data_IF_691077718700
#
_entry.id   IF_691077718700
#
_cell.length_a   1.000
_cell.length_b   1.000
_cell.length_c   1.000
_cell.angle_alpha   90.00
_cell.angle_beta   90.00
_cell.angle_gamma   90.00
#
_symmetry.space_group_name_H-M   'P 1'
#
loop_
_entity.id
_entity.type
_entity.pdbx_description
1 polymer ?
#
# COMPACT_ATOMS: atom_id res chain seq x y z
N UNK A 1 -17.17 6.86 -16.97
CA UNK A 1 -17.16 7.86 -17.30
C UNK A 1 -18.21 8.69 -16.50
N UNK A 2 -18.71 10.30 -15.87
CA UNK A 2 -19.87 10.71 -15.85
C UNK A 2 -20.61 10.36 -16.78
N UNK A 3 -20.25 10.85 -17.93
CA UNK A 3 -21.36 10.33 -18.77
C UNK A 3 -21.99 9.02 -19.52
N UNK A 4 -21.44 8.28 -19.04
CA UNK A 4 -21.89 6.73 -19.43
C UNK A 4 -22.91 6.79 -17.99
N UNK A 5 -22.97 7.17 -16.80
CA UNK A 5 -23.79 7.20 -15.67
C UNK A 5 -24.54 7.90 -15.88
N UNK A 6 -24.86 8.88 -16.59
CA UNK A 6 -25.85 9.81 -16.98
C UNK A 6 -26.84 9.52 -18.01
N UNK A 7 -25.97 8.44 -19.06
CA UNK A 7 -26.97 8.37 -19.93
C UNK A 7 -27.25 7.10 -19.88
N UNK A 8 -26.98 5.88 -18.80
CA UNK A 8 -27.45 4.97 -18.30
C UNK A 8 -28.90 5.22 -17.34
N UNK A 9 -28.85 6.07 -17.03
CA UNK A 9 -29.87 6.26 -16.31
C UNK A 9 -30.91 7.28 -16.88
N UNK A 10 -30.56 8.16 -17.77
CA UNK A 10 -31.68 8.86 -18.64
C UNK A 10 -32.40 7.57 -19.56
N UNK A 11 -31.09 6.49 -20.07
CA UNK A 11 -31.97 5.74 -20.84
C UNK A 11 -33.30 4.55 -19.43
N UNK A 12 -32.68 3.92 -18.40
CA UNK A 12 -33.38 3.50 -17.20
C UNK A 12 -34.44 4.09 -17.19
N UNK A 13 -34.64 5.44 -17.26
CA UNK A 13 -35.48 6.33 -16.48
C UNK A 13 -36.41 6.52 -17.88
N UNK A 14 -36.87 5.89 -18.80
CA UNK A 14 -37.65 6.50 -20.32
C UNK A 14 -37.14 7.37 -20.64
N UNK A 15 -36.03 8.54 -20.56
CA UNK A 15 -35.88 9.65 -20.80
C UNK A 15 -34.99 9.44 -22.25
N UNK A 16 -34.80 8.54 -22.88
CA UNK A 16 -34.36 8.20 -23.75
C UNK A 16 -34.46 6.93 -24.85
N UNK A 17 -35.10 7.10 -25.56
CA UNK A 17 -35.28 5.45 -26.44
C UNK A 17 -33.77 4.52 -26.60
N UNK A 18 -32.80 4.89 -26.65
CA UNK A 18 -31.83 4.30 -26.48
C UNK A 18 -30.33 4.60 -25.89
N UNK A 19 -29.97 3.89 -25.26
CA UNK A 19 -28.49 4.59 -24.51
C UNK A 19 -27.47 4.88 -25.81
N UNK A 20 -27.16 6.09 -26.22
CA UNK A 20 -26.46 6.49 -27.08
C UNK A 20 -24.89 6.21 -26.95
N UNK A 21 -24.33 5.93 -25.55
CA UNK A 21 -23.50 5.77 -25.39
C UNK A 21 -22.45 4.13 -25.40
N UNK A 22 -23.70 3.28 -25.83
CA UNK A 22 -23.13 2.19 -25.93
C UNK A 22 -22.64 2.07 -27.25
N UNK A 23 -22.84 2.47 -28.54
CA UNK A 23 -23.15 3.09 -29.77
C UNK A 23 -20.99 3.56 -29.54
N UNK A 24 -20.37 4.35 -28.47
CA UNK A 24 -19.47 5.13 -28.64
C UNK A 24 -18.33 3.93 -28.73
N UNK A 25 -17.05 4.04 -29.26
CA UNK A 25 -16.03 2.93 -29.05
C UNK A 25 -15.20 3.99 -27.93
N UNK A 26 -15.18 3.15 -27.00
CA UNK A 26 -14.16 3.54 -25.86
C UNK A 26 -12.31 3.24 -26.48
N UNK A 27 -12.04 4.43 -26.47
CA UNK A 27 -9.90 4.30 -27.09
C UNK A 27 -9.57 3.37 -25.96
N UNK A 28 -8.75 2.31 -26.65
CA UNK A 28 -7.94 1.73 -25.82
C UNK A 28 -6.57 2.42 -25.63
N UNK A 29 -6.74 2.42 -24.06
CA UNK A 29 -6.05 3.08 -23.40
C UNK A 29 -4.28 2.22 -23.46
N UNK A 30 -3.33 2.40 -23.42
CA UNK A 30 -2.00 2.00 -23.40
C UNK A 30 -2.33 1.61 -22.21
N UNK A 31 -1.31 -0.28 -22.20
CA UNK A 31 -1.24 -0.47 -20.72
C UNK A 31 -0.23 0.23 -20.09
N UNK A 32 -0.47 1.35 -19.04
CA UNK A 32 0.83 1.37 -18.02
C UNK A 32 1.59 0.43 -17.48
N UNK A 33 2.44 0.16 -17.37
CA UNK A 33 3.38 -0.21 -16.53
C UNK A 33 3.07 0.23 -15.40
N UNK A 34 2.90 -0.23 -14.30
CA UNK A 34 2.67 -0.38 -12.50
C UNK A 34 3.64 0.58 -12.08
N UNK A 35 3.97 1.57 -11.55
CA UNK A 35 4.97 2.64 -11.21
C UNK A 35 4.94 2.16 -9.72
N UNK A 36 6.01 1.75 -9.47
CA UNK A 36 5.94 0.57 -7.97
C UNK A 36 7.54 1.06 -7.47
N UNK A 37 7.82 0.88 -5.81
CA UNK A 37 9.18 0.96 -5.53
C UNK A 37 9.41 -0.61 -5.23
N UNK A 38 10.44 -0.60 -5.69
CA UNK A 38 11.86 -2.26 -5.14
C UNK A 38 11.75 -2.16 -3.83
N UNK A 39 12.30 -2.78 -3.41
CA UNK A 39 13.37 -3.37 -2.25
C UNK A 39 14.04 -1.79 -1.44
N UNK A 40 15.34 -1.86 -2.52
CA UNK A 40 16.13 -0.75 -2.44
C UNK A 40 15.40 0.34 -2.43
N UNK A 41 14.56 0.35 -3.12
CA UNK A 41 13.82 2.02 -3.27
C UNK A 41 12.85 2.21 -2.37
N UNK A 42 12.18 1.17 -1.92
CA UNK A 42 11.20 1.22 -0.24
C UNK A 42 11.98 1.70 1.19
N UNK A 43 13.41 0.57 0.94
CA UNK A 43 14.45 1.10 2.26
C UNK A 43 14.63 2.73 2.08
N UNK A 44 15.37 3.31 1.36
CA UNK A 44 15.39 4.34 0.90
C UNK A 44 14.48 5.36 1.25
N UNK A 45 13.22 5.33 0.81
CA UNK A 45 12.28 5.94 0.94
C UNK A 45 11.84 6.04 2.45
N UNK A 46 11.92 4.74 3.61
CA UNK A 46 12.20 4.56 4.55
C UNK A 46 13.25 5.79 5.42
N UNK A 47 13.96 5.42 5.02
CA UNK A 47 15.46 5.83 5.04
C UNK A 47 15.14 7.25 5.32
N UNK A 48 15.01 8.32 4.31
CA UNK A 48 14.35 9.35 3.95
C UNK A 48 13.38 9.97 4.88
N UNK A 49 12.44 9.25 5.46
CA UNK A 49 11.45 9.18 6.28
C UNK A 49 11.61 9.81 7.62
N UNK A 50 12.61 8.84 7.94
CA UNK A 50 13.74 8.72 9.39
C UNK A 50 14.19 9.69 9.23
N UNK A 51 15.36 9.81 8.68
CA UNK A 51 16.35 10.40 8.84
C UNK A 51 16.59 11.57 8.51
N UNK A 52 15.46 12.16 7.36
CA UNK A 52 15.68 13.19 6.47
C UNK A 52 16.71 13.87 5.88
N UNK A 53 17.49 12.63 5.45
CA UNK A 53 18.23 12.82 4.30
C UNK A 53 17.88 13.76 2.88
N UNK A 54 19.38 14.60 2.65
CA UNK A 54 18.76 15.15 1.63
C UNK A 54 17.16 16.53 1.80
N UNK A 55 16.71 16.88 2.82
CA UNK A 55 16.05 17.74 3.32
C UNK A 55 16.19 19.07 2.95
N UNK A 56 15.96 20.08 2.80
CA UNK A 56 16.20 21.45 2.84
C UNK A 56 16.26 22.15 4.27
N UNK A 57 17.31 22.99 5.04
CA UNK A 57 17.00 22.98 5.91
C UNK A 57 15.76 23.61 6.71
N UNK A 58 14.82 24.66 5.87
CA UNK A 58 13.12 24.69 6.40
C UNK A 58 12.46 23.22 6.23
N UNK A 59 12.69 22.19 5.51
CA UNK A 59 11.90 20.79 5.44
C UNK A 59 12.36 20.60 6.36
N UNK A 60 13.76 20.16 7.25
CA UNK A 60 14.60 19.69 8.45
C UNK A 60 13.79 20.46 9.68
N UNK A 61 13.43 21.99 9.90
CA UNK A 61 12.87 21.80 10.68
C UNK A 61 11.18 21.51 11.16
N UNK A 62 10.56 21.20 10.15
CA UNK A 62 9.49 20.55 9.93
C UNK A 62 9.35 18.84 10.44
N UNK A 63 10.62 18.27 9.48
CA UNK A 63 11.01 16.62 10.09
C UNK A 63 11.06 16.43 11.32
N UNK A 64 11.84 17.28 12.37
CA UNK A 64 12.23 17.32 13.31
C UNK A 64 11.01 17.15 13.94
N UNK A 65 9.82 18.05 13.93
CA UNK A 65 8.67 18.16 14.51
C UNK A 65 7.96 16.93 14.46
N UNK A 66 8.02 16.48 13.22
CA UNK A 66 6.74 15.19 12.61
C UNK A 66 7.55 13.91 11.81
N UNK A 67 8.97 14.03 12.09
CA UNK A 67 9.36 12.51 11.53
C UNK A 67 8.87 11.13 12.40
N UNK A 68 8.62 11.24 13.36
CA UNK A 68 8.22 9.69 14.39
C UNK A 68 6.52 9.84 13.94
N UNK A 69 6.02 10.29 13.64
CA UNK A 69 4.64 10.31 12.73
C UNK A 69 4.33 9.68 12.02
N UNK A 70 5.26 10.36 11.18
CA UNK A 70 5.31 10.52 9.44
C UNK A 70 6.09 9.04 8.86
N UNK A 71 7.12 8.66 10.04
CA UNK A 71 7.34 6.99 9.87
C UNK A 71 6.53 6.20 10.11
N UNK A 72 5.85 6.31 11.52
CA UNK A 72 4.77 5.49 11.87
C UNK A 72 3.75 5.11 10.79
N UNK A 73 3.71 6.56 9.78
CA UNK A 73 2.03 5.92 9.01
C UNK A 73 3.09 5.93 7.54
N UNK A 74 4.29 5.94 7.38
CA UNK A 74 4.89 5.04 5.93
C UNK A 74 4.88 3.70 6.34
N UNK A 75 5.34 3.27 7.42
CA UNK A 75 5.62 1.85 7.70
C UNK A 75 4.21 1.28 8.09
N UNK A 76 3.31 1.66 8.55
CA UNK A 76 1.84 0.87 8.56
C UNK A 76 1.58 1.03 6.96
N UNK A 77 1.27 2.17 6.41
CA UNK A 77 0.92 1.79 4.67
C UNK A 77 1.85 1.07 3.86
N UNK A 78 3.13 0.72 3.94
CA UNK A 78 3.96 -0.18 3.36
C UNK A 78 3.86 -1.31 3.92
N UNK A 79 3.66 -1.71 5.20
CA UNK A 79 3.21 -3.01 5.52
C UNK A 79 1.70 -3.93 5.82
N UNK A 80 0.75 -3.10 5.44
CA UNK A 80 -0.33 -3.43 5.06
C UNK A 80 -1.15 -3.24 3.65
N UNK A 81 -0.79 -2.24 3.39
CA UNK A 81 -1.16 -1.77 1.52
C UNK A 81 -2.21 -1.16 1.97
N UNK A 82 -3.12 -0.75 2.97
CA UNK A 82 -4.11 0.39 3.48
C UNK A 82 -4.22 1.06 2.58
N UNK A 83 -5.46 1.43 2.57
CA UNK A 83 -5.96 2.98 1.87
C UNK A 83 -5.66 3.61 2.32
N UNK A 84 -5.07 5.17 1.93
CA UNK A 84 -5.10 6.25 2.58
C UNK A 84 -6.46 6.90 3.48
N UNK A 85 -7.60 6.78 3.49
CA UNK A 85 -8.48 6.92 3.86
C UNK A 85 -9.26 6.13 4.70
N UNK A 86 -8.74 4.59 4.39
CA UNK A 86 -8.33 3.97 5.66
C UNK A 86 -7.46 4.38 6.67
N UNK A 87 -6.65 4.58 6.50
CA UNK A 87 -4.93 5.20 7.54
C UNK A 87 -5.73 6.28 8.06
N UNK A 88 -6.25 7.45 7.33
CA UNK A 88 -7.22 8.78 8.54
C UNK A 88 -7.97 8.56 9.31
N UNK A 89 -8.91 7.11 8.70
CA UNK A 89 -10.13 7.12 9.48
C UNK A 89 -9.45 6.08 10.92
N UNK A 90 -8.20 5.81 11.02
CA UNK A 90 -7.56 4.91 12.34
C UNK A 90 -7.91 5.30 13.76
N UNK A 91 -8.35 5.07 14.68
CA UNK A 91 -8.53 5.41 15.94
C UNK A 91 -7.87 4.82 17.07
N UNK A 92 -6.66 5.41 18.02
CA UNK A 92 -6.50 5.03 18.90
C UNK A 92 -6.71 3.05 19.58
N UNK A 93 -8.05 2.88 19.52
CA UNK A 93 -8.60 1.86 19.66
C UNK A 93 -8.84 1.13 18.21
N UNK A 94 -7.96 1.10 17.73
CA UNK A 94 -8.44 0.38 16.66
C UNK A 94 -6.52 -0.93 16.37
N UNK A 95 -5.77 -0.24 17.30
CA UNK A 95 -4.70 -0.71 16.77
C UNK A 95 -4.62 -2.21 18.04
N UNK A 96 -4.04 -3.02 17.57
CA UNK A 96 -4.03 -4.30 18.39
C UNK A 96 -2.46 -4.91 18.82
N UNK A 97 -1.44 -4.18 19.13
CA UNK A 97 -0.15 -4.69 19.21
C UNK A 97 0.31 -6.03 19.34
N UNK A 98 -1.03 -7.01 20.61
CA UNK A 98 -0.98 -7.96 20.89
C UNK A 98 -0.80 -9.14 19.94
N UNK A 99 -2.20 -9.11 19.14
CA UNK A 99 -2.08 -9.59 17.51
C UNK A 99 -0.93 -8.53 16.34
N UNK A 100 -0.71 -7.75 16.14
CA UNK A 100 -0.14 -6.68 15.49
C UNK A 100 -1.02 -6.80 14.36
N UNK A 101 -2.02 -6.19 14.58
CA UNK A 101 -3.37 -5.71 13.58
C UNK A 101 -4.05 -4.42 14.10
N UNK A 102 -4.44 -3.87 13.01
CA UNK A 102 -5.11 -2.69 12.97
C UNK A 102 -6.82 -3.27 12.35
N UNK A 103 -7.85 -2.76 13.07
CA UNK A 103 -8.75 -2.82 12.54
C UNK A 103 -9.38 -1.46 11.38
N UNK A 104 -9.87 -1.79 10.09
CA UNK A 104 -10.10 -0.56 9.22
C UNK A 104 -11.27 -0.65 8.95
N UNK A 105 -12.01 0.33 8.64
CA UNK A 105 -13.48 0.46 7.53
C UNK A 105 -13.16 0.38 6.60
N UNK A 106 -13.50 -0.30 5.58
CA UNK A 106 -13.30 -0.30 4.24
C UNK A 106 -14.54 0.48 3.35
N UNK A 107 -14.97 0.37 2.26
CA UNK A 107 -15.83 1.02 1.39
C UNK A 107 -17.08 0.26 2.14
N UNK A 108 -18.32 1.07 2.20
CA UNK A 108 -19.56 0.29 2.50
C UNK A 108 -19.92 0.27 3.93
N UNK A 109 -18.91 0.63 4.82
CA UNK A 109 -18.91 0.70 6.58
C UNK A 109 -18.50 -0.59 7.05
N UNK A 110 -18.12 -1.71 5.97
CA UNK A 110 -17.68 -2.88 6.50
C UNK A 110 -16.00 -2.69 7.21
N UNK A 111 -15.83 -3.39 8.23
CA UNK A 111 -14.94 -3.75 9.47
C UNK A 111 -14.10 -4.98 8.68
N UNK A 112 -12.28 -4.75 8.98
CA UNK A 112 -11.79 -5.37 8.24
C UNK A 112 -10.47 -5.43 9.42
N UNK A 113 -9.88 -6.98 9.86
CA UNK A 113 -8.65 -6.94 10.55
C UNK A 113 -7.65 -6.73 9.46
N UNK A 114 -6.32 -6.04 9.52
CA UNK A 114 -5.30 -6.13 8.67
C UNK A 114 -4.33 -6.44 9.34
N UNK A 115 -3.19 -7.32 9.59
CA UNK A 115 -2.41 -7.29 9.70
C UNK A 115 -1.30 -6.86 9.31
N UNK A 116 0.01 -5.90 10.27
CA UNK A 116 0.89 -5.13 10.17
C UNK A 116 2.46 -5.99 10.40
N UNK A 117 3.68 -5.91 9.78
CA UNK A 117 4.97 -6.65 9.91
C UNK A 117 5.14 -6.14 11.33
N UNK A 118 6.38 -6.68 12.01
CA UNK A 118 7.44 -6.38 12.92
C UNK A 118 7.75 -5.19 12.99
N UNK A 119 7.95 -4.74 11.74
CA UNK A 119 8.87 -3.62 11.64
C UNK A 119 8.04 -2.32 11.89
N UNK A 120 6.48 -2.56 11.43
CA UNK A 120 5.50 -0.73 12.05
C UNK A 120 5.46 -1.16 13.57
N UNK A 121 5.97 -1.95 14.63
CA UNK A 121 5.37 -2.11 16.07
C UNK A 121 6.18 -1.48 16.55
N UNK A 122 7.79 -0.86 16.27
CA UNK A 122 7.99 -0.14 17.20
C UNK A 122 7.93 1.35 16.89
N UNK A 123 7.81 1.67 15.52
CA UNK A 123 7.36 3.25 14.91
C UNK A 123 6.05 3.59 15.77
N UNK A 124 5.03 2.82 15.20
CA UNK A 124 3.67 2.66 15.68
C UNK A 124 3.67 3.16 17.62
N UNK A 125 4.17 2.36 17.98
CA UNK A 125 4.49 2.78 19.50
C UNK A 125 4.99 3.91 19.90
N UNK A 126 6.26 4.26 19.75
CA UNK A 126 7.22 5.49 19.59
C UNK A 126 5.93 6.77 19.25
N UNK A 127 5.34 6.40 18.08
CA UNK A 127 4.59 7.89 17.62
C UNK A 127 3.41 7.92 18.87
N UNK A 128 2.45 6.06 19.29
CA UNK A 128 1.61 6.68 20.41
C UNK A 128 2.08 7.37 21.39
N UNK A 129 2.96 7.29 21.78
CA UNK A 129 3.43 7.72 23.57
C UNK A 129 3.97 9.31 22.96
N UNK A 130 4.37 9.77 22.21
CA UNK A 130 3.81 11.20 21.91
C UNK A 130 2.97 11.50 21.48
N UNK A 131 2.18 10.82 20.69
CA UNK A 131 0.54 11.07 20.65
C UNK A 131 -0.46 11.44 21.71
N UNK A 132 0.16 10.97 23.03
CA UNK A 132 -0.06 10.51 24.76
C UNK A 132 0.05 12.22 25.05
N UNK A 133 0.80 12.61 24.81
CA UNK A 133 1.29 13.80 25.38
C UNK A 133 0.29 15.06 24.54
N UNK A 134 0.18 14.92 23.44
CA UNK A 134 -0.37 15.82 22.68
C UNK A 134 -1.93 16.21 23.39
N UNK A 135 -2.72 17.78 23.32
CA UNK A 135 -3.63 17.85 23.76
C UNK A 135 -4.82 17.98 22.00
N UNK A 136 -5.30 16.68 21.82
CA UNK A 136 -5.85 17.09 20.54
C UNK A 136 -7.04 17.72 20.23
N UNK A 137 -6.91 18.41 19.34
CA UNK A 137 -8.56 19.36 18.60
C UNK A 137 -9.46 18.74 19.26
N UNK A 138 -10.85 19.75 19.60
CA UNK A 138 -12.29 18.99 19.82
C UNK A 138 -12.68 18.11 18.25
N UNK A 139 -13.13 16.78 18.94
CA UNK A 139 -13.79 15.90 18.06
C UNK A 139 -12.55 15.06 16.91
N UNK A 140 -11.16 15.11 17.48
CA UNK A 140 -10.27 14.45 17.10
C UNK A 140 -9.71 13.77 18.19
N UNK A 141 -9.90 13.56 19.12
CA UNK A 141 -9.43 12.74 20.53
C UNK A 141 -9.47 11.37 20.24
N UNK A 142 -9.73 10.51 19.64
CA UNK A 142 -9.91 8.98 19.63
C UNK A 142 -8.68 9.23 18.72
N UNK A 143 -8.67 9.76 17.36
CA UNK A 143 -8.30 9.89 17.01
C UNK A 143 -6.31 9.09 16.38
N UNK A 144 -6.04 8.04 15.64
CA UNK A 144 -4.74 8.02 15.94
C UNK A 144 -3.35 8.91 15.23
N UNK A 145 -3.47 9.23 14.30
CA UNK A 145 -2.96 10.18 13.67
C UNK A 145 -3.33 11.81 13.70
N UNK A 146 -2.38 12.49 14.30
CA UNK A 146 -3.00 14.10 14.25
C UNK A 146 -2.30 14.70 13.57
N UNK A 147 -2.48 15.62 12.90
CA UNK A 147 -1.84 17.03 11.89
C UNK A 147 -0.84 17.93 12.83
N UNK A 148 -0.33 18.57 12.06
CA UNK A 148 0.25 19.63 13.27
C UNK A 148 -0.76 20.99 14.20
N UNK A 149 -1.94 20.63 13.45
CA UNK A 149 -2.65 21.68 14.26
C UNK A 149 -3.49 20.27 15.50
N UNK A 150 -2.88 19.14 15.73
CA UNK A 150 -3.89 18.30 16.85
C UNK A 150 -5.00 17.73 15.92
N UNK A 151 -5.46 18.05 14.99
CA UNK A 151 -6.93 17.94 14.52
C UNK A 151 -6.65 16.30 13.85
N UNK A 152 -7.45 15.45 13.44
CA UNK A 152 -7.23 14.41 12.89
C UNK A 152 -6.33 14.49 11.48
N UNK A 153 -5.71 13.89 10.94
CA UNK A 153 -4.62 13.97 9.89
C UNK A 153 -5.58 14.11 8.53
N UNK A 154 -6.06 14.60 7.24
CA UNK A 154 -6.23 14.55 6.01
C UNK A 154 -5.40 14.08 5.39
N UNK A 155 -5.98 13.36 4.17
CA UNK A 155 -5.94 12.86 2.71
C UNK A 155 -4.71 13.63 2.52
N UNK A 156 -5.12 14.85 2.18
CA UNK A 156 -4.28 15.81 1.46
C UNK A 156 -3.05 15.60 2.39
N UNK A 157 -2.36 16.16 3.42
CA UNK A 157 -1.65 15.79 4.41
C UNK A 157 -0.93 14.49 3.94
N UNK A 158 -1.33 13.57 4.11
CA UNK A 158 -0.34 12.25 3.55
C UNK A 158 -0.28 12.21 2.54
N UNK A 159 -0.84 12.02 1.26
CA UNK A 159 -0.38 13.07 0.44
C UNK A 159 0.85 13.74 -0.10
N UNK A 160 0.91 15.08 0.80
CA UNK A 160 2.09 16.07 0.33
C UNK A 160 3.07 15.20 0.98
N UNK A 161 2.95 14.44 1.91
CA UNK A 161 4.03 13.70 2.86
C UNK A 161 4.57 12.84 1.85
N UNK A 162 3.86 12.02 1.48
CA UNK A 162 4.48 10.70 0.52
C UNK A 162 5.02 11.52 -0.86
N UNK A 163 4.30 12.61 -1.44
CA UNK A 163 5.38 13.28 -2.57
C UNK A 163 6.30 13.78 -2.18
N UNK A 164 6.95 14.70 -0.82
CA UNK A 164 7.76 15.26 -0.52
C UNK A 164 8.93 13.99 -0.12
N UNK A 165 8.60 13.01 0.50
CA UNK A 165 10.05 12.05 0.84
C UNK A 165 10.27 11.66 -0.32
N UNK A 166 8.85 10.91 -1.27
CA UNK A 166 9.77 10.11 -2.65
C UNK A 166 10.60 10.63 -3.98
N UNK A 167 10.01 11.98 -3.94
CA UNK A 167 10.63 13.18 -4.56
C UNK A 167 12.21 13.40 -4.62
N UNK A 168 12.61 13.16 -3.04
CA UNK A 168 14.48 12.88 -2.85
C UNK A 168 14.66 11.54 -2.91
N UNK A 169 14.02 10.36 -2.03
CA UNK A 169 14.22 9.11 -2.56
C UNK A 169 14.01 8.55 -3.63
N UNK A 170 13.09 8.51 -4.37
CA UNK A 170 12.95 8.13 -5.71
C UNK A 170 12.45 9.25 -6.34
N UNK A 171 13.08 9.87 -6.69
CA UNK A 171 12.95 11.29 -7.99
C UNK A 171 12.73 10.73 -9.57
N UNK A 172 12.73 9.56 -10.04
CA UNK A 172 12.55 9.14 -11.21
C UNK A 172 11.22 8.84 -11.28
N UNK A 173 10.55 8.57 -10.12
CA UNK A 173 9.39 7.80 -10.02
C UNK A 173 8.11 8.87 -9.47
N UNK A 174 7.22 9.02 -10.23
CA UNK A 174 5.87 9.58 -9.45
C UNK A 174 5.18 8.64 -8.36
N UNK A 175 5.36 8.55 -7.02
CA UNK A 175 4.95 7.88 -6.12
C UNK A 175 3.88 8.35 -5.14
N UNK A 176 2.87 7.87 -5.08
CA UNK A 176 1.77 8.35 -4.55
C UNK A 176 0.87 7.10 -3.23
N UNK A 177 0.00 7.53 -2.42
CA UNK A 177 -0.27 7.02 -1.59
C UNK A 177 -1.02 5.60 -2.14
N UNK A 178 -1.47 5.22 -2.94
CA UNK A 178 -2.04 4.34 -3.91
C UNK A 178 -0.64 3.52 -4.37
N UNK A 179 0.30 3.63 -4.64
CA UNK A 179 1.78 3.45 -5.22
C UNK A 179 2.05 2.82 -4.30
N UNK A 180 1.88 3.24 -3.09
CA UNK A 180 2.61 2.57 -1.98
C UNK A 180 1.64 1.18 -1.57
N UNK A 181 0.89 1.43 -1.35
CA UNK A 181 -0.55 -0.08 -1.60
C UNK A 181 -0.07 -1.02 -2.72
N UNK A 182 0.37 -0.31 -3.90
CA UNK A 182 1.19 -1.20 -4.51
C UNK A 182 2.18 -1.37 -4.71
N UNK A 183 3.10 -1.38 -4.08
CA UNK A 183 3.94 -1.48 -3.78
C UNK A 183 3.77 -2.86 -2.65
N UNK A 184 3.27 -2.94 -1.91
CA UNK A 184 3.04 -3.61 -1.07
C UNK A 184 2.72 -4.75 -1.34
N UNK A 185 1.75 -4.47 -2.34
CA UNK A 185 0.72 -6.13 -2.98
C UNK A 185 1.67 -6.54 -3.79
N UNK A 186 2.70 -5.89 -4.53
CA UNK A 186 3.43 -6.24 -5.59
C UNK A 186 4.29 -7.65 -4.64
N UNK A 187 5.19 -6.91 -3.60
CA UNK A 187 5.85 -7.68 -2.42
C UNK A 187 5.17 -9.18 -1.78
N UNK A 188 3.79 -8.51 -1.84
CA UNK A 188 3.57 -9.94 -1.19
C UNK A 188 3.05 -10.63 -2.25
N UNK A 189 2.73 -10.50 -3.67
CA UNK A 189 2.44 -11.74 -4.43
C UNK A 189 3.76 -12.14 -4.85
N UNK A 190 4.98 -11.33 -4.72
CA UNK A 190 6.68 -11.93 -5.08
C UNK A 190 6.48 -13.07 -4.15
N UNK A 191 6.32 -12.95 -3.21
CA UNK A 191 6.35 -13.77 -1.76
C UNK A 191 5.61 -14.83 -2.03
N UNK A 192 4.50 -15.00 -2.15
CA UNK A 192 3.25 -16.03 -1.90
C UNK A 192 3.12 -16.48 -2.76
N UNK A 193 3.15 -15.74 -4.09
CA UNK A 193 2.56 -16.44 -5.51
C UNK A 193 0.87 -16.49 -5.62
N UNK A 194 0.35 -15.82 -4.49
CA UNK A 194 -1.11 -15.87 -4.32
C UNK A 194 -1.69 -14.66 -4.70
N UNK A 195 -2.66 -15.02 -5.89
CA UNK A 195 -3.33 -13.75 -6.23
C UNK A 195 -4.37 -13.39 -5.18
N UNK A 196 -5.29 -14.68 -4.41
CA UNK A 196 -6.22 -14.63 -4.32
C UNK A 196 -6.29 -13.90 -2.77
N UNK A 197 -5.12 -14.33 -2.08
CA UNK A 197 -4.22 -13.64 -0.79
C UNK A 197 -4.11 -11.98 -1.08
N UNK A 198 -3.93 -11.93 -1.80
CA UNK A 198 -3.59 -10.01 -2.72
C UNK A 198 -4.54 -9.34 -2.32
N UNK A 199 -5.37 -10.33 -3.29
CA UNK A 199 -7.00 -9.51 -3.08
C UNK A 199 -7.48 -9.52 -2.07
N UNK A 200 -7.56 -10.59 -1.18
CA UNK A 200 -7.91 -10.76 -0.20
C UNK A 200 -7.60 -9.42 1.24
N UNK A 201 -6.22 -9.69 1.28
CA UNK A 201 -5.85 -8.66 1.85
C UNK A 201 -5.71 -7.14 1.57
N UNK A 202 -5.83 -6.76 0.51
CA UNK A 202 -5.84 -5.54 -0.33
C UNK A 202 -7.32 -5.22 0.12
N UNK A 203 -8.49 -6.16 -0.18
CA UNK A 203 -9.44 -6.20 0.09
C UNK A 203 -10.33 -5.16 -1.31
N UNK A 204 -9.91 -6.15 -2.67
CA UNK A 204 -10.25 -6.04 -3.61
C UNK A 204 -11.71 -6.76 -4.22
N UNK A 205 -13.02 -6.22 -3.97
CA UNK A 205 -14.05 -6.46 -4.48
C UNK A 205 -13.77 -7.88 -5.75
N UNK A 206 -13.29 -7.49 -6.79
CA UNK A 206 -13.06 -7.99 -8.09
C UNK A 206 -11.74 -8.92 -7.88
N UNK A 207 -11.44 -9.80 -8.24
CA UNK A 207 -10.01 -10.65 -8.06
C UNK A 207 -9.21 -10.06 -9.72
N UNK A 208 -10.25 -10.03 -10.48
CA UNK A 208 -9.43 -9.55 -11.99
C UNK A 208 -9.40 -8.40 -11.88
N UNK A 209 -9.49 -7.38 -10.62
CA UNK A 209 -8.70 -6.15 -10.90
C UNK A 209 -7.03 -6.28 -10.77
N UNK A 210 -7.31 -7.45 -9.34
CA UNK A 210 -5.61 -7.83 -9.23
C UNK A 210 -4.81 -8.67 -9.85
N UNK A 211 -5.65 -9.08 -10.93
CA UNK A 211 -4.76 -10.33 -11.75
C UNK A 211 -4.04 -9.26 -12.72
N UNK A 212 -5.10 -8.17 -13.42
CA UNK A 212 -4.40 -7.19 -14.11
C UNK A 212 -3.49 -6.43 -13.73
N UNK A 213 -3.17 -6.33 -12.59
CA UNK A 213 -1.88 -5.91 -11.98
C UNK A 213 -0.90 -6.19 -12.23
N UNK A 214 -1.13 -7.36 -11.76
CA UNK A 214 0.57 -8.31 -11.73
C UNK A 214 0.41 -9.46 -12.95
N UNK A 215 -0.48 -9.49 -13.74
CA UNK A 215 -0.14 -10.19 -15.33
C UNK A 215 1.16 -9.80 -15.67
N UNK A 216 2.03 -8.69 -15.56
CA UNK A 216 3.68 -8.87 -16.10
C UNK A 216 4.71 -9.09 -15.26
N UNK A 217 4.32 -9.98 -13.98
CA UNK A 217 4.98 -10.94 -13.31
C UNK A 217 4.76 -12.38 -13.48
N UNK A 218 4.08 -12.63 -14.55
CA UNK A 218 3.93 -14.19 -14.57
C UNK A 218 5.38 -14.75 -15.01
N UNK A 219 5.81 -13.94 -16.27
CA UNK A 219 7.43 -14.41 -16.72
C UNK A 219 7.75 -14.95 -15.46
N UNK A 220 8.41 -13.96 -14.24
CA UNK A 220 9.17 -13.81 -13.41
C UNK A 220 9.05 -15.37 -12.61
N UNK A 221 7.17 -15.24 -12.30
CA UNK A 221 7.01 -17.14 -11.73
C UNK A 221 7.03 -17.90 -12.18
N UNK A 222 7.23 -18.34 -13.78
CA UNK A 222 7.54 -18.77 -14.75
C UNK A 222 8.99 -19.51 -14.83
N UNK A 223 10.25 -18.69 -14.47
CA UNK A 223 11.04 -18.59 -14.26
C UNK A 223 11.89 -19.22 -13.04
N UNK A 224 10.95 -18.93 -11.97
CA UNK A 224 11.34 -19.21 -10.76
C UNK A 224 10.77 -20.63 -10.66
N UNK A 225 9.66 -21.31 -11.32
CA UNK A 225 8.61 -22.04 -11.13
C UNK A 225 9.54 -23.35 -11.66
N UNK A 226 10.56 -22.90 -12.77
CA UNK A 226 11.01 -24.11 -13.49
C UNK A 226 11.70 -25.18 -12.69
N UNK A 227 12.69 -24.96 -11.52
CA UNK A 227 13.48 -25.66 -10.66
C UNK A 227 12.54 -26.24 -9.35
N UNK A 228 11.07 -26.40 -9.50
CA UNK A 228 10.75 -26.82 -8.58
C UNK A 228 10.04 -27.92 -8.91
N UNK A 229 9.98 -28.66 -9.88
CA UNK A 229 9.77 -30.18 -10.25
C UNK A 229 11.25 -30.34 -10.55
N UNK A 230 12.15 -31.49 -9.71
CA UNK A 230 12.74 -32.32 -9.77
C UNK A 230 12.72 -33.79 -10.37
N UNK A 231 13.14 -33.66 -11.83
CA UNK A 231 12.70 -34.81 -12.02
C UNK A 231 13.18 -36.02 -12.13
N UNK A 232 14.58 -36.18 -11.33
CA UNK A 232 15.66 -37.40 -10.61
C UNK A 232 15.98 -36.93 -9.28
N UNK A 233 15.92 -37.15 -8.04
CA UNK A 233 16.64 -37.80 -7.36
C UNK A 233 18.25 -37.68 -7.30
N UNK A 234 19.16 -36.86 -6.80
CA UNK A 234 20.43 -37.39 -7.17
C UNK A 234 21.00 -38.28 -6.08
N UNK A 235 20.26 -39.18 -6.43
CA UNK A 235 21.46 -40.49 -5.61
C UNK A 235 22.58 -40.34 -6.09
N UNK A 236 23.53 -39.74 -4.83
CA UNK A 236 25.07 -39.96 -4.64
C UNK A 236 25.17 -41.46 -4.71
N UNK A 237 26.03 -41.33 -5.96
CA UNK A 237 26.59 -42.44 -6.56
C UNK A 237 27.87 -42.89 -5.30
N UNK A 238 27.86 -44.16 -4.37
CA UNK A 238 28.77 -44.17 -3.34
C UNK A 238 30.06 -44.56 -4.20
N UNK A 239 31.13 -43.83 -4.17
CA UNK A 239 32.64 -44.12 -4.59
C UNK A 239 32.58 -45.60 -4.23
N UNK A 240 32.69 -46.25 -5.19
CA UNK A 240 33.61 -47.44 -5.21
C UNK A 240 34.69 -47.35 -5.94
N UNK A 241 35.87 -46.76 -4.89
CA UNK A 241 37.53 -46.92 -5.22
C UNK A 241 38.10 -47.30 -3.77
N UNK A 242 38.23 -48.20 -3.14
CA UNK A 242 39.00 -48.57 -2.59
C UNK A 242 39.07 -50.11 -2.46
N UNK A 243 40.33 -50.79 -3.49
CA UNK A 243 40.62 -51.87 -3.03
C UNK A 243 42.07 -52.00 -3.91
N UNK A 244 42.53 -51.64 -4.01
CA UNK A 244 44.47 -52.78 -4.34
C UNK A 244 45.67 -51.79 -3.63
#
# INVERSE_FOLDING_TARGET
CALSVLFNYLYKHDMLQENIFDKVDRPKLPEKAITRMDADETANFLDTVEYGTNLTDRQLKFHEKSKVRDLAIMTLMLSTGIRISECVGLDLNDVDFKNTCIRVTRKGGKEAIVYFSDEAVEPLQEYIEERKKLTPAKGSENALFLSSHHSRINVRTIQNMVKKYSQIAVPLKHITPHKLRSTYGTALYQETSDIYLVADVLGHSDVNTTRKHYADMDDYRKRRARNTVQLREHNTVPDTKSKK
#
